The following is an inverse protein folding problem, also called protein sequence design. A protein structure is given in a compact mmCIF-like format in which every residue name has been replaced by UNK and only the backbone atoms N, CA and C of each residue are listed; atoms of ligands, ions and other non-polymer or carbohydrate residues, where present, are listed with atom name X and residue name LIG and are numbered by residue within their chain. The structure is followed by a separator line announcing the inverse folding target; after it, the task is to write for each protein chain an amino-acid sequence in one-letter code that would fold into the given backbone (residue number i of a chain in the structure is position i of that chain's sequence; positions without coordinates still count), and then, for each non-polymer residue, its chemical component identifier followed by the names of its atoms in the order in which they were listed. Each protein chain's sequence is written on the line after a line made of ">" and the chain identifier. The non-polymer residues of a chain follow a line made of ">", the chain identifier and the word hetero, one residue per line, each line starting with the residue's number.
data_IF_339698546577
#
_entry.id   IF_339698546577
#
_cell.length_a   1.000
_cell.length_b   1.000
_cell.length_c   1.000
_cell.angle_alpha   90.00
_cell.angle_beta   90.00
_cell.angle_gamma   90.00
#
_symmetry.space_group_name_H-M   'P 1'
#
loop_
_entity.id
_entity.type
_entity.pdbx_description
1 polymer ?
#
# COMPACT_ATOMS: atom_id res chain seq x y z
N UNK A 1 2.29 -0.07 13.04
CA UNK A 1 0.82 1.04 12.71
C UNK A 1 1.21 1.98 11.45
N UNK A 2 2.58 2.24 11.96
CA UNK A 2 2.73 3.37 10.93
C UNK A 2 2.97 3.13 9.68
N UNK A 3 4.00 1.95 9.70
CA UNK A 3 4.37 1.13 7.54
C UNK A 3 2.94 0.75 7.53
N UNK A 4 1.76 0.54 8.16
CA UNK A 4 0.71 0.33 7.54
C UNK A 4 -0.23 1.38 7.25
N UNK A 5 -0.10 2.45 8.01
CA UNK A 5 -0.42 3.68 7.48
C UNK A 5 0.01 4.17 6.41
N UNK A 6 1.54 4.44 5.73
CA UNK A 6 2.62 4.69 4.64
C UNK A 6 1.91 3.56 3.46
N UNK A 7 1.84 2.37 3.75
CA UNK A 7 0.86 1.55 2.69
C UNK A 7 -0.27 1.93 2.71
N UNK A 8 -1.27 2.69 2.93
CA UNK A 8 -2.69 3.14 3.15
C UNK A 8 -2.41 4.26 2.18
N UNK A 9 -2.02 5.01 2.34
CA UNK A 9 -1.42 6.03 1.58
C UNK A 9 -0.87 6.32 0.54
N UNK A 10 -0.03 5.46 0.73
CA UNK A 10 0.36 5.38 -0.91
C UNK A 10 -0.24 4.46 -1.80
N UNK A 11 -1.05 3.77 -1.60
CA UNK A 11 -2.04 3.24 -2.71
C UNK A 11 -3.02 4.14 -3.03
N UNK A 12 -3.30 5.52 -2.04
CA UNK A 12 -4.55 6.12 -2.16
C UNK A 12 -4.29 7.01 -3.52
N UNK A 13 -2.39 7.60 -3.42
CA UNK A 13 -1.74 8.03 -4.50
C UNK A 13 -1.45 7.75 -5.14
N UNK A 14 -1.25 6.22 -5.70
CA UNK A 14 -1.05 5.36 -6.60
C UNK A 14 0.82 5.32 -6.85
N UNK A 15 1.17 4.96 -5.32
CA UNK A 15 2.85 5.19 -5.54
C UNK A 15 3.27 4.42 -4.88
N UNK A 16 4.51 4.08 -5.10
CA UNK A 16 5.25 3.14 -4.09
C UNK A 16 5.54 3.46 -2.66
N UNK A 17 5.18 2.70 -1.93
CA UNK A 17 5.44 3.24 -0.25
C UNK A 17 6.79 3.72 0.21
N UNK A 18 8.19 3.53 -0.55
CA UNK A 18 9.25 3.53 -0.35
C UNK A 18 9.23 4.76 -0.65
N UNK A 19 8.82 5.08 -2.20
CA UNK A 19 9.09 6.78 -2.71
C UNK A 19 8.47 7.84 -0.85
N UNK A 20 7.23 7.37 -0.81
CA UNK A 20 6.70 7.87 0.14
C UNK A 20 7.20 8.51 1.43
N UNK A 21 8.15 7.18 2.22
CA UNK A 21 9.23 6.86 3.10
C UNK A 21 10.68 7.94 2.61
N UNK A 22 10.73 7.55 1.21
CA UNK A 22 11.84 8.63 0.76
C UNK A 22 12.35 10.14 0.86
N UNK A 23 10.80 10.37 0.93
CA UNK A 23 10.54 12.01 0.97
C UNK A 23 10.33 12.61 2.62
N UNK A 24 9.67 11.43 3.03
CA UNK A 24 9.40 12.09 4.30
C UNK A 24 10.87 11.61 5.31
N UNK A 25 12.10 10.46 4.83
CA UNK A 25 12.91 11.00 5.29
C UNK A 25 14.02 12.00 4.95
N UNK A 26 14.28 12.48 3.70
CA UNK A 26 14.83 13.57 3.40
C UNK A 26 14.08 15.12 4.27
N UNK A 27 12.99 15.12 4.20
CA UNK A 27 12.24 16.00 4.77
C UNK A 27 12.22 16.23 6.33
N UNK A 28 12.56 15.17 7.39
CA UNK A 28 12.72 14.74 8.42
C UNK A 28 14.06 14.64 9.42
N UNK A 29 14.93 14.57 7.93
CA UNK A 29 16.74 14.24 8.54
C UNK A 29 16.36 12.96 8.95
N UNK A 30 16.04 12.09 8.32
CA UNK A 30 16.25 10.54 8.98
C UNK A 30 15.15 10.36 10.13
N UNK A 31 14.81 11.39 10.95
CA UNK A 31 14.23 11.21 12.45
C UNK A 31 12.42 10.96 12.07
N UNK A 32 12.07 10.73 10.90
CA UNK A 32 10.82 10.37 10.82
C UNK A 32 9.20 11.15 12.01
N UNK A 33 9.83 11.96 12.55
CA UNK A 33 9.01 12.81 13.85
C UNK A 33 8.25 13.70 13.16
N UNK A 34 6.89 13.67 13.59
CA UNK A 34 5.72 14.83 12.94
C UNK A 34 5.75 15.82 13.53
N UNK A 35 6.89 15.90 14.48
CA UNK A 35 7.18 17.20 15.36
C UNK A 35 8.16 18.16 14.85
N UNK A 36 8.84 17.77 14.09
CA UNK A 36 9.89 18.91 13.72
C UNK A 36 9.96 19.54 12.66
N UNK A 37 10.36 20.69 12.54
CA UNK A 37 10.49 21.50 12.17
C UNK A 37 11.75 22.42 11.68
N UNK A 38 12.21 22.92 10.50
CA UNK A 38 13.17 23.45 10.20
C UNK A 38 14.07 24.51 10.62
N UNK A 39 13.23 25.23 11.58
CA UNK A 39 13.12 26.62 11.89
C UNK A 39 12.84 27.70 10.73
N UNK A 40 12.74 27.66 9.87
CA UNK A 40 12.31 28.71 8.24
C UNK A 40 10.97 28.91 8.50
N UNK A 41 9.84 28.13 9.17
CA UNK A 41 8.27 28.02 9.08
C UNK A 41 7.97 27.25 8.36
N UNK A 42 8.68 25.53 8.33
CA UNK A 42 8.04 24.34 8.21
C UNK A 42 7.89 23.45 8.85
N UNK A 43 7.01 22.51 8.94
CA UNK A 43 6.78 21.62 10.17
C UNK A 43 6.68 20.32 9.35
N UNK A 44 6.42 19.29 10.31
CA UNK A 44 6.32 17.74 9.99
C UNK A 44 6.86 17.00 9.01
N UNK A 45 5.92 15.69 8.94
CA UNK A 45 6.61 14.88 7.88
C UNK A 45 7.31 14.96 6.90
N UNK A 46 6.39 16.15 5.87
CA UNK A 46 7.13 16.73 4.96
C UNK A 46 7.39 18.20 4.76
N UNK A 47 7.83 18.69 5.79
CA UNK A 47 7.61 19.88 6.04
C UNK A 47 6.65 20.60 5.39
N UNK A 48 5.52 21.24 5.97
CA UNK A 48 4.51 21.77 5.51
C UNK A 48 4.87 23.52 6.02
N UNK A 49 4.73 23.96 4.86
CA UNK A 49 4.64 25.72 4.72
C UNK A 49 3.43 26.24 5.15
N UNK A 50 3.17 27.25 6.08
CA UNK A 50 2.01 28.21 5.94
C UNK A 50 0.92 27.79 5.34
N UNK A 51 1.45 28.34 3.62
CA UNK A 51 0.23 28.19 2.43
C UNK A 51 -0.22 26.60 2.17
N UNK A 52 0.54 25.55 2.57
CA UNK A 52 0.22 24.48 2.46
C UNK A 52 -0.50 23.79 3.44
N UNK A 53 -0.65 24.51 4.70
CA UNK A 53 -1.06 23.94 5.89
C UNK A 53 -2.70 24.64 6.02
N UNK A 54 -2.88 25.88 5.40
CA UNK A 54 -3.75 26.51 4.94
C UNK A 54 -4.59 25.93 3.83
N UNK A 55 -4.40 25.27 3.04
CA UNK A 55 -4.88 25.08 1.81
C UNK A 55 -5.44 23.66 2.37
N UNK A 56 -5.11 23.11 3.48
CA UNK A 56 -5.71 21.85 4.01
C UNK A 56 -6.90 22.24 4.91
N UNK A 57 -7.22 23.67 5.30
CA UNK A 57 -7.64 24.14 6.17
C UNK A 57 -7.07 23.28 7.96
N UNK A 58 -6.11 23.60 8.33
CA UNK A 58 -5.32 23.54 9.59
C UNK A 58 -3.89 24.65 9.85
N UNK A 59 -3.75 24.55 11.25
CA UNK A 59 -2.51 25.52 11.06
C UNK A 59 -1.02 24.39 11.42
N UNK A 60 -0.10 24.68 11.12
CA UNK A 60 0.94 24.46 11.66
C UNK A 60 1.69 23.81 13.10
N UNK A 61 0.40 24.83 14.17
CA UNK A 61 0.56 24.10 15.62
C UNK A 61 -0.13 23.21 16.07
N UNK A 62 -1.07 23.22 15.23
CA UNK A 62 -1.84 22.02 15.07
C UNK A 62 -1.25 20.44 14.89
N UNK A 63 -0.44 20.53 13.60
CA UNK A 63 0.20 19.67 13.02
C UNK A 63 1.35 18.86 13.66
N UNK A 64 2.23 19.88 14.26
CA UNK A 64 3.50 19.38 15.26
C UNK A 64 2.64 18.59 16.46
N UNK A 65 1.57 18.56 16.95
CA UNK A 65 0.73 17.72 17.82
C UNK A 65 0.25 16.31 17.41
N UNK A 66 0.57 16.46 16.15
CA UNK A 66 -0.45 14.90 15.71
C UNK A 66 0.84 14.22 15.74
N UNK A 67 -0.06 12.90 16.08
CA UNK A 67 0.91 11.53 16.08
C UNK A 67 1.43 11.63 14.48
N UNK A 68 2.26 10.28 14.08
CA UNK A 68 2.45 10.19 12.47
C UNK A 68 1.38 9.89 12.01
N UNK A 69 0.51 8.57 12.73
CA UNK A 69 -0.85 8.30 11.89
C UNK A 69 -1.77 9.22 11.74
N UNK A 70 -2.04 10.43 12.28
CA UNK A 70 -2.68 11.54 12.34
C UNK A 70 -2.16 12.35 11.04
N UNK A 71 -1.06 12.72 11.01
CA UNK A 71 -0.44 13.60 10.53
C UNK A 71 -0.21 12.77 9.03
N UNK A 72 -0.26 11.53 9.17
CA UNK A 72 -0.14 11.15 7.15
C UNK A 72 -1.78 11.23 6.54
N UNK A 73 -2.88 11.72 7.60
CA UNK A 73 -3.80 11.90 6.68
C UNK A 73 -3.83 13.35 6.00
N UNK A 74 -2.88 14.42 6.74
CA UNK A 74 -2.84 15.35 6.13
C UNK A 74 -1.72 15.45 4.56
N UNK A 75 -0.79 14.60 4.52
CA UNK A 75 0.35 14.45 3.93
C UNK A 75 -0.59 13.80 2.17
N UNK A 76 -1.50 12.71 2.70
CA UNK A 76 -2.24 12.41 1.84
C UNK A 76 -3.18 13.44 1.05
N UNK A 77 -3.82 14.14 1.95
CA UNK A 77 -4.66 14.96 1.55
C UNK A 77 -3.86 16.06 0.28
N UNK A 78 -2.43 16.41 1.37
CA UNK A 78 -1.66 17.27 0.49
C UNK A 78 -1.33 16.67 -0.93
N UNK A 79 -0.64 15.78 -1.08
CA UNK A 79 -0.01 14.95 -2.31
C UNK A 79 -1.31 14.75 -3.38
N UNK A 80 -2.44 14.19 -2.57
CA UNK A 80 -3.53 14.06 -3.60
C UNK A 80 -4.07 14.83 -4.76
N UNK A 81 -3.71 16.39 -4.54
CA UNK A 81 -3.94 17.46 -5.50
C UNK A 81 -2.79 17.14 -6.42
N UNK A 82 -1.34 16.41 -6.73
CA UNK A 82 -0.73 16.25 -7.79
C UNK A 82 -1.16 15.02 -8.33
N UNK A 83 -1.63 14.09 -7.75
CA UNK A 83 -1.31 12.62 -7.82
C UNK A 83 -1.65 11.93 -9.04
N UNK A 84 -2.27 12.58 -10.12
CA UNK A 84 -1.93 11.95 -11.73
C UNK A 84 -0.66 12.31 -12.20
N UNK A 85 -0.11 13.02 -11.90
CA UNK A 85 1.66 13.95 -11.88
C UNK A 85 2.63 12.67 -11.74
N UNK A 86 2.41 12.06 -11.20
CA UNK A 86 3.24 11.22 -10.09
C UNK A 86 4.09 9.68 -11.12
N UNK A 87 5.37 9.79 -11.67
CA UNK A 87 5.78 9.25 -12.67
C UNK A 87 6.75 8.41 -12.01
N UNK A 88 6.93 9.24 -11.17
CA UNK A 88 8.40 8.89 -10.50
C UNK A 88 8.79 9.42 -8.94
N UNK A 89 9.81 8.57 -8.39
CA UNK A 89 10.04 9.65 -6.78
C UNK A 89 10.01 11.08 -6.87
N UNK A 90 10.90 11.31 -8.13
CA UNK A 90 10.95 12.78 -8.01
C UNK A 90 9.93 13.98 -8.51
N UNK A 91 8.89 13.31 -9.37
CA UNK A 91 7.59 13.99 -9.37
C UNK A 91 6.61 13.96 -7.58
N UNK A 92 6.88 13.39 -7.21
CA UNK A 92 5.97 12.91 -5.88
C UNK A 92 6.87 13.82 -4.84
N UNK A 93 8.35 13.83 -4.49
CA UNK A 93 8.89 14.88 -4.01
C UNK A 93 8.83 16.35 -4.41
N UNK A 94 8.68 16.51 -5.71
CA UNK A 94 8.86 18.23 -6.58
C UNK A 94 6.94 18.27 -6.06
N UNK A 95 6.42 17.59 -5.63
CA UNK A 95 5.05 18.32 -4.65
C UNK A 95 5.19 18.73 -3.48
N UNK A 96 6.68 18.25 -2.85
CA UNK A 96 6.89 18.83 -1.47
C UNK A 96 8.06 19.98 -1.72
N UNK A 97 8.67 19.91 -2.58
CA UNK A 97 9.83 21.26 -2.65
C UNK A 97 9.37 22.25 -3.67
N UNK A 98 8.71 22.15 -4.65
CA UNK A 98 8.53 22.70 -5.33
C UNK A 98 7.14 22.07 -6.48
N UNK A 99 6.29 22.38 -5.94
CA UNK A 99 4.82 22.05 -6.78
C UNK A 99 4.50 22.27 -8.14
N UNK A 100 5.12 23.59 -8.67
CA UNK A 100 5.19 23.77 -9.82
C UNK A 100 6.03 22.82 -10.79
N UNK A 101 6.66 22.27 -10.85
CA UNK A 101 7.86 21.65 -11.39
C UNK A 101 7.44 20.15 -11.32
N UNK A 102 6.31 19.56 -10.23
CA UNK A 102 5.65 18.43 -10.51
C UNK A 102 5.38 18.05 -12.08
N UNK A 103 5.43 16.69 -12.34
CA UNK A 103 5.82 16.40 -13.76
C UNK A 103 6.85 16.12 -14.57
N UNK A 104 7.78 16.92 -14.41
CA UNK A 104 8.84 17.04 -15.50
C UNK A 104 10.23 15.95 -14.40
N UNK A 105 9.62 15.30 -13.56
CA UNK A 105 10.80 14.12 -12.80
C UNK A 105 11.38 12.80 -13.79
N UNK A 106 11.13 13.16 -15.06
CA UNK A 106 12.12 12.29 -15.77
C UNK A 106 12.86 13.48 -17.17
N UNK A 107 12.85 14.62 -16.80
CA UNK A 107 13.68 15.71 -17.81
C UNK A 107 14.67 15.93 -16.71
N UNK A 108 15.73 15.35 -17.34
CA UNK A 108 17.61 15.82 -16.63
C UNK A 108 17.60 17.00 -16.36
N UNK A 109 17.74 17.88 -17.82
CA UNK A 109 18.09 18.95 -17.57
C UNK A 109 17.03 20.47 -17.54
N UNK A 110 16.22 20.33 -16.85
CA UNK A 110 15.07 20.95 -16.24
C UNK A 110 15.31 21.64 -15.01
N UNK A 111 15.44 23.01 -15.01
CA UNK A 111 15.83 24.20 -13.57
C UNK A 111 14.68 23.54 -12.92
N UNK A 112 14.71 23.57 -11.33
CA UNK A 112 13.70 23.58 -10.77
C UNK A 112 14.23 24.77 -9.81
N UNK A 113 15.25 25.30 -8.89
CA UNK A 113 15.74 25.82 -8.62
C UNK A 113 16.61 27.27 -9.23
N UNK A 114 16.64 28.56 -9.05
CA UNK A 114 17.27 29.24 -9.33
C UNK A 114 17.25 30.42 -8.40
N UNK A 115 18.41 31.36 -8.21
CA UNK A 115 18.72 32.34 -7.25
C UNK A 115 18.57 32.05 -5.80
N UNK A 116 17.61 32.77 -5.09
CA UNK A 116 17.61 32.20 -3.97
C UNK A 116 17.11 31.01 -3.41
N UNK A 117 15.96 30.24 -4.12
CA UNK A 117 15.78 29.14 -3.80
C UNK A 117 16.71 27.79 -4.09
N UNK A 118 17.93 28.09 -4.93
CA UNK A 118 18.64 27.31 -5.29
C UNK A 118 19.90 27.57 -4.10
N UNK A 119 20.07 28.81 -3.48
CA UNK A 119 21.15 29.17 -2.61
C UNK A 119 20.93 29.12 -1.21
N UNK A 120 19.51 28.20 -1.17
CA UNK A 120 18.86 27.76 0.70
C UNK A 120 18.85 26.72 0.67
N UNK A 121 19.39 26.02 -0.70
CA UNK A 121 19.55 24.23 -0.94
C UNK A 121 20.37 23.67 -1.22
N UNK A 122 21.48 23.72 -0.47
CA UNK A 122 22.50 23.38 -0.17
C UNK A 122 23.17 22.00 -0.92
N UNK A 123 21.81 20.71 -0.21
CA UNK A 123 21.52 19.59 -0.66
C UNK A 123 22.01 19.20 -2.16
N UNK A 124 21.19 20.13 -2.47
CA UNK A 124 21.21 19.55 -4.10
C UNK A 124 22.42 19.93 -4.88
N UNK A 125 23.66 20.85 -4.24
CA UNK A 125 24.84 21.32 -4.77
C UNK A 125 25.78 19.83 -5.24
N UNK A 126 25.74 19.89 -6.34
CA UNK A 126 26.01 18.48 -6.75
C UNK A 126 27.34 18.76 -7.73
N UNK A 127 27.36 19.96 -8.76
CA UNK A 127 28.58 20.51 -9.37
C UNK A 127 29.53 21.34 -8.91
N UNK A 128 30.96 20.65 -9.87
CA UNK A 128 32.34 20.85 -8.77
C UNK A 128 32.49 21.93 -8.63
N UNK A 129 32.34 23.01 -9.30
CA UNK A 129 31.99 24.22 -8.67
C UNK A 129 31.15 25.18 -8.06
N UNK A 130 30.32 24.55 -7.64
CA UNK A 130 28.98 25.34 -6.95
C UNK A 130 29.62 25.24 -5.50
N UNK A 131 30.33 24.47 -4.68
CA UNK A 131 30.68 24.30 -3.37
C UNK A 131 31.96 24.29 -3.14
N UNK A 132 32.52 24.82 -1.66
CA UNK A 132 33.86 24.60 -1.22
C UNK A 132 33.13 23.44 0.40
N UNK A 133 34.43 22.05 0.54
CA UNK A 133 34.12 22.17 1.82
C UNK A 133 34.60 22.79 2.95
N UNK A 134 34.18 23.30 4.01
CA UNK A 134 34.53 24.21 4.92
C UNK A 134 34.26 22.82 6.28
N UNK A 135 35.39 23.12 7.39
CA UNK A 135 35.57 23.00 8.39
C UNK A 135 35.60 23.78 9.47
N UNK A 136 34.96 24.03 10.01
CA UNK A 136 34.69 25.27 11.54
C UNK A 136 34.51 24.16 12.96
N UNK A 137 35.08 24.80 13.80
CA UNK A 137 35.63 24.42 14.86
C UNK A 137 34.32 25.26 15.63
N UNK A 138 33.31 24.78 16.38
CA UNK A 138 32.69 25.65 17.33
C UNK A 138 33.41 26.30 18.67
N UNK A 139 32.08 26.67 19.36
CA UNK A 139 33.10 27.06 20.34
C UNK A 139 33.67 26.35 21.86
N UNK A 140 32.99 25.21 21.87
CA UNK A 140 33.22 24.09 22.10
C UNK A 140 34.50 22.73 21.90
N UNK A 141 34.69 23.63 20.72
CA UNK A 141 35.74 22.46 19.99
C UNK A 141 35.32 21.55 18.74
N UNK A 142 33.83 21.59 18.85
CA UNK A 142 33.68 20.28 17.88
C UNK A 142 33.77 20.81 16.58
N UNK A 143 34.24 19.73 15.60
CA UNK A 143 34.22 20.50 13.97
C UNK A 143 32.96 20.32 14.00
N UNK A 144 32.50 21.13 13.19
CA UNK A 144 31.11 21.18 11.60
C UNK A 144 31.39 21.01 10.89
N UNK A 145 31.46 20.24 9.64
CA UNK A 145 31.64 20.34 8.36
C UNK A 145 30.42 20.82 7.27
N UNK A 146 30.65 21.70 6.21
CA UNK A 146 29.43 22.24 5.43
C UNK A 146 29.90 22.54 4.30
N UNK A 147 28.73 22.65 3.89
CA UNK A 147 29.26 23.31 1.87
C UNK A 147 28.99 24.72 2.12
N UNK A 148 30.17 25.38 1.78
CA UNK A 148 29.57 26.71 1.85
C UNK A 148 29.72 26.87 0.13
N UNK A 149 28.47 27.75 -0.12
CA UNK A 149 28.76 28.43 -1.47
C UNK A 149 29.92 29.67 -2.26
N UNK A 150 29.97 28.73 -3.69
CA UNK A 150 31.20 29.32 -4.24
C UNK A 150 30.63 29.70 -5.40
N UNK A 151 29.27 29.16 -6.13
CA UNK A 151 28.87 30.04 -7.21
C UNK A 151 27.60 30.22 -7.05
N UNK A 152 27.08 31.74 -7.30
CA UNK A 152 26.06 32.31 -6.85
C UNK A 152 24.95 32.41 -7.56
N UNK A 153 25.14 32.00 -8.66
CA UNK A 153 24.84 32.05 -10.10
C UNK A 153 23.87 29.88 -10.50
N UNK A 154 24.73 29.57 -9.22
CA UNK A 154 24.20 27.79 -9.72
C UNK A 154 22.76 27.82 -10.17
N UNK A 155 22.52 26.45 -10.23
CA UNK A 155 20.76 26.30 -10.47
C UNK A 155 21.20 24.80 -10.29
N UNK A 156 19.91 24.70 -9.98
CA UNK A 156 19.73 22.97 -9.53
C UNK A 156 18.64 22.36 -10.39
N UNK A 157 19.03 21.71 -11.50
CA UNK A 157 18.70 20.71 -11.87
C UNK A 157 18.11 19.73 -11.66
N UNK A 158 17.24 19.00 -12.13
CA UNK A 158 15.84 18.22 -11.69
C UNK A 158 17.36 16.52 -11.58
N UNK A 159 18.06 16.37 -12.66
CA UNK A 159 19.12 15.21 -12.12
C UNK A 159 19.45 15.07 -10.61
N UNK A 160 19.98 16.47 -10.37
CA UNK A 160 20.62 16.20 -9.29
C UNK A 160 19.63 16.32 -8.01
N UNK A 161 18.44 16.74 -7.86
CA UNK A 161 17.27 16.01 -6.97
C UNK A 161 17.42 14.60 -7.36
N UNK A 162 17.11 14.29 -8.09
CA UNK A 162 16.88 12.79 -8.67
C UNK A 162 18.03 12.07 -8.12
N UNK A 163 19.13 11.99 -8.12
CA UNK A 163 20.26 11.59 -7.64
C UNK A 163 19.94 11.49 -6.14
N UNK A 164 19.88 12.57 -5.80
CA UNK A 164 19.60 12.71 -3.72
C UNK A 164 19.02 12.17 -3.36
N UNK A 165 17.49 11.69 -4.10
CA UNK A 165 16.15 11.05 -3.72
C UNK A 165 17.11 9.55 -3.75
N UNK A 166 17.90 9.22 -4.64
CA UNK A 166 18.10 7.73 -4.70
C UNK A 166 19.02 7.35 -3.84
N UNK A 167 19.69 8.13 -3.76
CA UNK A 167 20.66 7.85 -2.24
C UNK A 167 20.10 7.99 -0.89
N UNK A 168 18.67 8.48 -0.74
CA UNK A 168 18.09 8.71 0.37
C UNK A 168 17.52 7.22 0.14
N UNK A 169 16.98 7.09 -0.63
CA UNK A 169 16.47 5.27 -1.14
C UNK A 169 16.78 4.37 -0.87
N UNK A 170 18.26 4.53 -1.94
CA UNK A 170 19.21 3.44 -1.33
C UNK A 170 19.69 2.83 0.13
N UNK A 171 19.41 3.93 1.01
CA UNK A 171 20.22 3.92 2.24
C UNK A 171 18.69 3.19 2.97
N UNK A 172 17.49 3.53 2.59
CA UNK A 172 16.22 3.17 2.93
C UNK A 172 16.21 1.80 3.05
N UNK A 173 16.93 0.73 1.44
CA UNK A 173 16.68 -0.73 1.21
C UNK A 173 17.26 -1.22 2.49
N UNK A 174 18.62 -0.73 3.14
CA UNK A 174 18.96 -1.50 4.59
C UNK A 174 18.39 -1.74 5.06
N UNK A 175 17.41 -1.06 5.27
CA UNK A 175 16.22 -1.19 6.74
C UNK A 175 14.57 -1.95 5.68
N UNK A 176 15.01 -2.78 4.75
CA UNK A 176 13.79 -2.96 4.02
C UNK A 176 13.35 -4.08 4.69
N UNK A 177 11.90 -4.16 5.69
CA UNK A 177 11.51 -5.51 6.64
C UNK A 177 11.83 -6.77 5.59
N UNK A 178 12.67 -7.63 6.58
CA UNK A 178 12.62 -8.87 5.75
C UNK A 178 11.76 -10.05 5.67
N UNK A 179 10.86 -9.59 6.65
CA UNK A 179 9.63 -10.25 7.08
C UNK A 179 7.99 -9.87 7.19
N UNK A 180 7.24 -9.18 6.35
CA UNK A 180 5.83 -8.88 6.79
C UNK A 180 5.35 -9.97 7.19
N UNK A 181 5.33 -10.08 8.52
CA UNK A 181 4.31 -11.02 9.47
C UNK A 181 3.51 -10.29 9.69
N UNK A 182 2.00 -10.39 9.20
CA UNK A 182 0.95 -9.71 9.57
C UNK A 182 0.76 -11.00 10.88
N UNK A 183 0.75 -10.55 11.69
CA UNK A 183 0.63 -11.10 13.08
C UNK A 183 -1.28 -10.54 12.71
N UNK A 184 -2.09 -12.21 13.67
CA UNK A 184 -3.55 -12.42 13.38
C UNK A 184 -3.98 -10.91 14.18
N UNK A 185 -4.64 -10.57 12.88
CA UNK A 185 -6.23 -9.20 13.27
C UNK A 185 -6.29 -8.10 12.38
N UNK A 186 -4.72 -7.70 11.83
CA UNK A 186 -4.49 -6.56 11.50
C UNK A 186 -3.36 -6.43 10.40
N UNK A 187 -4.37 -6.58 9.06
CA UNK A 187 -3.78 -6.63 7.56
C UNK A 187 -4.33 -5.59 6.82
N UNK A 188 -3.77 -5.01 6.05
CA UNK A 188 -4.47 -3.87 5.31
C UNK A 188 -5.69 -4.10 4.19
N UNK A 189 -6.23 -3.12 4.65
CA UNK A 189 -7.84 -3.42 3.50
C UNK A 189 -7.43 -3.23 1.68
N UNK A 190 -8.01 -4.10 1.41
CA UNK A 190 -8.11 -3.99 -0.35
C UNK A 190 -8.50 -2.57 -0.86
N UNK A 191 -7.83 -2.31 -1.92
CA UNK A 191 -8.76 -1.86 -3.29
C UNK A 191 -10.19 -1.17 -3.11
N UNK A 192 -11.18 -2.61 -2.76
CA UNK A 192 -12.28 -2.61 -3.16
C UNK A 192 -12.87 -2.97 -1.81
N UNK A 193 -14.16 -2.11 -1.80
CA UNK A 193 -14.62 -2.19 -0.74
C UNK A 193 -15.67 -3.04 -0.35
N UNK A 194 -16.34 -3.59 -1.31
CA UNK A 194 -17.35 -4.75 -1.55
C UNK A 194 -16.64 -5.87 -1.49
N UNK A 195 -15.31 -6.43 -1.52
CA UNK A 195 -14.34 -7.03 -0.84
C UNK A 195 -13.98 -6.91 0.53
N UNK A 196 -13.60 -6.16 1.25
CA UNK A 196 -13.67 -5.76 2.23
C UNK A 196 -14.78 -6.35 2.91
N UNK A 197 -15.77 -6.00 2.73
CA UNK A 197 -17.10 -6.68 3.59
C UNK A 197 -17.54 -7.62 3.18
N UNK A 198 -17.11 -8.63 2.06
CA UNK A 198 -17.21 -10.11 1.89
C UNK A 198 -15.68 -10.81 3.11
N UNK A 199 -14.45 -10.01 3.30
CA UNK A 199 -13.62 -10.72 4.30
C UNK A 199 -13.93 -10.55 5.33
N UNK A 200 -14.44 -9.54 5.80
CA UNK A 200 -15.24 -9.32 7.45
C UNK A 200 -16.31 -10.37 7.89
N UNK A 201 -17.11 -11.15 6.81
CA UNK A 201 -17.51 -12.19 6.97
C UNK A 201 -16.66 -13.96 7.31
N UNK A 202 -15.36 -13.94 6.73
CA UNK A 202 -15.02 -14.64 6.84
C UNK A 202 -14.44 -15.29 8.24
N UNK A 203 -13.95 -16.71 8.25
CA UNK A 203 -13.26 -16.86 9.80
C UNK A 203 -12.08 -15.97 9.38
N UNK A 204 -11.44 -15.50 10.89
CA UNK A 204 -10.75 -14.30 11.70
C UNK A 204 -9.32 -15.01 10.74
N UNK A 205 -9.10 -16.41 11.15
CA UNK A 205 -7.68 -16.72 10.73
C UNK A 205 -7.44 -16.96 9.47
N UNK A 206 -8.36 -16.80 8.47
CA UNK A 206 -8.24 -16.02 6.46
C UNK A 206 -8.31 -14.98 6.02
N UNK A 207 -8.76 -13.78 7.03
CA UNK A 207 -8.82 -12.60 6.45
C UNK A 207 -7.87 -11.76 6.22
N UNK A 208 -6.43 -11.70 6.80
CA UNK A 208 -5.23 -11.72 6.79
C UNK A 208 -5.05 -12.30 5.13
N UNK A 209 -4.46 -13.36 5.02
CA UNK A 209 -4.10 -13.67 4.21
C UNK A 209 -4.69 -13.83 2.43
N UNK A 210 -6.48 -13.66 2.86
CA UNK A 210 -7.21 -13.24 1.79
C UNK A 210 -7.01 -11.65 1.01
N UNK A 211 -6.75 -10.89 2.30
CA UNK A 211 -6.04 -9.27 1.65
C UNK A 211 -5.19 -9.51 1.66
N UNK A 212 -4.11 -9.75 2.00
CA UNK A 212 -2.73 -9.56 1.86
C UNK A 212 -2.20 -10.34 -0.09
N UNK A 213 -3.24 -11.24 -0.16
CA UNK A 213 -3.14 -11.99 -1.66
C UNK A 213 -3.77 -11.16 -2.12
N UNK A 214 -5.04 -10.52 -2.40
CA UNK A 214 -5.53 -9.65 -3.43
C UNK A 214 -4.12 -8.25 -3.49
N UNK A 215 -3.89 -7.90 -2.24
CA UNK A 215 -2.85 -6.44 -1.95
C UNK A 215 -1.40 -7.04 -3.26
N UNK A 216 -1.70 -8.41 -3.13
CA UNK A 216 0.01 -8.50 -3.63
C UNK A 216 -0.18 -8.62 -5.02
N UNK A 217 -1.33 -9.27 -5.50
CA UNK A 217 -1.80 -9.49 -7.20
C UNK A 217 -1.62 -8.12 -7.44
N UNK A 218 -2.53 -7.09 -6.81
CA UNK A 218 -2.69 -5.85 -7.14
C UNK A 218 -1.19 -5.20 -7.13
N UNK A 219 0.07 -5.03 -6.74
CA UNK A 219 0.93 -4.88 -6.50
C UNK A 219 2.13 -5.23 -7.42
N UNK A 220 1.57 -6.74 -8.18
CA UNK A 220 2.92 -7.52 -8.62
C UNK A 220 2.52 -7.69 -9.92
N UNK A 221 1.24 -7.38 -10.13
CA UNK A 221 0.92 -7.83 -11.51
C UNK A 221 -0.07 -6.45 -12.06
N UNK A 222 -0.59 -5.79 -11.04
CA UNK A 222 -1.55 -4.21 -11.34
C UNK A 222 -3.06 -5.05 -11.96
N UNK A 223 -3.28 -6.31 -11.22
CA UNK A 223 -4.06 -7.15 -11.27
C UNK A 223 -5.35 -6.60 -9.80
N UNK A 224 -6.38 -6.20 -10.60
CA UNK A 224 -7.39 -5.43 -9.58
C UNK A 224 -8.57 -6.86 -9.06
N UNK A 225 -8.34 -7.62 -8.20
CA UNK A 225 -8.92 -8.86 -7.85
C UNK A 225 -10.51 -7.80 -6.76
N UNK A 226 -11.63 -9.02 -7.52
CA UNK A 226 -12.57 -8.88 -6.22
C UNK A 226 -13.08 -9.93 -5.82
N UNK A 227 -13.20 -10.83 -5.01
CA UNK A 227 -13.93 -11.56 -4.12
C UNK A 227 -15.09 -11.78 -4.57
N UNK A 228 -15.93 -12.79 -5.20
CA UNK A 228 -17.25 -12.48 -5.67
C UNK A 228 -18.08 -13.40 -4.92
N UNK A 229 -17.82 -14.49 -4.34
CA UNK A 229 -17.68 -15.19 -3.15
C UNK A 229 -16.98 -15.38 -2.32
N UNK A 230 -17.95 -15.55 -0.89
CA UNK A 230 -16.63 -15.77 0.56
C UNK A 230 -17.70 -16.35 1.11
N UNK A 231 -18.05 -16.13 2.60
CA UNK A 231 -18.68 -16.88 3.22
C UNK A 231 -20.28 -17.45 3.04
N UNK A 232 -20.38 -18.49 3.36
CA UNK A 232 -22.70 -18.50 2.65
C UNK A 232 -23.24 -19.76 3.63
N UNK A 233 -24.12 -19.44 4.29
CA UNK A 233 -24.89 -20.30 5.22
C UNK A 233 -25.14 -21.73 4.58
N UNK A 234 -25.29 -22.83 5.43
CA UNK A 234 -25.60 -24.01 5.46
C UNK A 234 -26.99 -23.75 4.48
N UNK A 235 -28.54 -22.51 4.76
CA UNK A 235 -29.59 -22.85 4.04
C UNK A 235 -29.25 -22.03 2.37
N UNK A 236 -28.15 -21.16 2.31
CA UNK A 236 -27.88 -20.33 1.45
C UNK A 236 -27.05 -21.52 0.22
N UNK A 237 -26.04 -22.37 0.87
CA UNK A 237 -25.41 -23.44 0.05
C UNK A 237 -27.03 -24.64 -0.03
N UNK A 238 -27.63 -24.67 0.34
CA UNK A 238 -28.43 -25.61 -0.23
C UNK A 238 -29.54 -25.17 -1.28
N UNK A 239 -30.01 -23.91 -1.23
CA UNK A 239 -30.77 -23.36 -1.58
C UNK A 239 -29.71 -23.12 -3.37
N UNK A 240 -28.71 -23.19 -3.49
CA UNK A 240 -27.92 -23.35 -4.72
C UNK A 240 -27.24 -24.86 -4.61
N UNK A 241 -27.30 -25.76 -4.01
CA UNK A 241 -27.54 -27.14 -4.34
C UNK A 241 -29.14 -27.22 -4.82
N UNK A 242 -30.10 -26.79 -4.93
CA UNK A 242 -31.36 -27.20 -5.28
C UNK A 242 -31.57 -26.71 -7.00
N UNK A 243 -30.97 -25.45 -7.35
CA UNK A 243 -30.73 -25.06 -8.36
C UNK A 243 -30.42 -26.29 -9.84
N UNK A 244 -31.57 -26.16 -10.59
CA UNK A 244 -30.94 -27.45 -11.51
C UNK A 244 -31.24 -28.57 -11.28
N UNK A 245 -32.07 -28.87 -9.96
CA UNK A 245 -32.56 -30.37 -9.39
C UNK A 245 -33.67 -30.47 -9.16
N UNK A 246 -34.49 -29.39 -8.15
CA UNK A 246 -35.79 -28.76 -7.74
C UNK A 246 -36.05 -27.33 -7.99
N UNK A 247 -35.10 -26.60 -8.17
CA UNK A 247 -35.52 -25.41 -8.98
C UNK A 247 -34.83 -24.90 -10.25
N UNK A 248 -35.28 -23.80 -10.56
CA UNK A 248 -34.85 -23.51 -12.16
C UNK A 248 -33.85 -23.33 -12.44
N UNK A 249 -32.76 -23.46 -13.26
CA UNK A 249 -31.46 -22.89 -13.46
C UNK A 249 -30.43 -24.11 -13.61
N UNK A 250 -29.02 -23.63 -14.14
CA UNK A 250 -27.79 -24.37 -14.50
C UNK A 250 -27.56 -24.89 -12.84
N UNK A 251 -27.19 -26.06 -13.11
CA UNK A 251 -26.27 -26.68 -11.49
C UNK A 251 -25.22 -25.31 -11.55
N UNK A 252 -25.08 -25.19 -10.32
CA UNK A 252 -23.79 -24.40 -9.86
C UNK A 252 -22.44 -24.83 -8.78
N UNK A 253 -23.44 -25.85 -8.27
CA UNK A 253 -22.63 -26.65 -7.23
C UNK A 253 -23.34 -27.82 -7.05
N UNK A 254 -22.29 -29.08 -6.28
CA UNK A 254 -22.75 -30.17 -6.33
C UNK A 254 -22.54 -30.24 -4.61
N UNK A 255 -22.29 -29.45 -3.45
CA UNK A 255 -22.28 -29.76 -2.71
C UNK A 255 -23.72 -28.87 -1.95
N UNK A 256 -23.93 -30.14 -0.85
CA UNK A 256 -25.01 -29.48 0.31
C UNK A 256 -24.64 -28.65 0.94
N UNK A 257 -25.25 -28.10 1.74
CA UNK A 257 -24.83 -27.84 3.12
C UNK A 257 -24.24 -28.18 4.37
N UNK A 258 -23.01 -27.42 4.53
CA UNK A 258 -21.73 -27.86 5.49
C UNK A 258 -21.16 -29.06 4.70
N UNK A 259 -21.06 -29.12 3.35
CA UNK A 259 -19.81 -29.75 2.41
C UNK A 259 -18.98 -28.88 1.57
N UNK A 260 -19.05 -27.65 1.85
CA UNK A 260 -18.29 -26.20 0.73
C UNK A 260 -17.86 -25.75 2.66
N UNK A 261 -16.37 -25.39 1.65
CA UNK A 261 -15.49 -24.23 2.56
C UNK A 261 -15.96 -23.37 2.77
N UNK A 262 -17.21 -22.51 2.26
CA UNK A 262 -17.59 -21.50 1.97
C UNK A 262 -18.33 -21.20 3.47
N UNK A 263 -18.96 -22.60 3.80
CA UNK A 263 -20.06 -23.16 4.87
C UNK A 263 -19.09 -22.32 6.12
N UNK A 264 -18.13 -22.38 6.15
CA UNK A 264 -17.42 -22.14 7.08
C UNK A 264 -16.37 -20.68 7.28
N UNK A 265 -16.75 -19.91 6.26
CA UNK A 265 -16.16 -18.97 5.84
C UNK A 265 -14.00 -18.92 5.83
N UNK A 266 -13.95 -20.18 5.16
CA UNK A 266 -12.57 -20.90 5.14
C UNK A 266 -12.34 -20.93 3.14
N UNK A 267 -13.21 -19.63 2.47
CA UNK A 267 -13.20 -20.09 1.00
C UNK A 267 -13.46 -18.68 0.54
N UNK A 268 -12.85 -18.51 -0.61
CA UNK A 268 -13.33 -17.22 -1.57
C UNK A 268 -13.56 -17.86 -3.04
N UNK A 269 -14.19 -16.96 -3.51
CA UNK A 269 -14.13 -17.05 -5.08
C UNK A 269 -14.00 -15.27 -5.61
N UNK A 270 -12.61 -15.36 -6.25
CA UNK A 270 -11.90 -13.85 -7.10
C UNK A 270 -12.32 -13.86 -8.43
N UNK A 271 -12.23 -12.88 -8.51
CA UNK A 271 -12.40 -12.35 -10.41
C UNK A 271 -11.97 -11.28 -10.46
N UNK A 272 -10.94 -11.31 -12.12
CA UNK A 272 -10.34 -9.72 -12.41
C UNK A 272 -11.30 -8.68 -12.22
N UNK A 273 -11.35 -7.13 -12.29
CA UNK A 273 -11.85 -6.15 -12.46
C UNK A 273 -11.31 -5.31 -13.50
N UNK A 274 -11.82 -5.08 -14.42
CA UNK A 274 -11.34 -4.08 -15.53
C UNK A 274 -12.08 -2.96 -15.64
N UNK A 275 -11.68 -1.86 -15.57
CA UNK A 275 -12.86 -0.32 -15.87
C UNK A 275 -14.16 -0.77 -14.80
N UNK A 276 -14.51 -1.48 -13.53
CA UNK A 276 -15.19 -1.66 -13.01
C UNK A 276 -16.23 -2.61 -13.39
N UNK A 277 -16.05 -3.39 -14.45
CA UNK A 277 -16.49 -4.55 -14.96
C UNK A 277 -15.73 -5.48 -14.92
N UNK A 278 -16.26 -7.03 -14.66
CA UNK A 278 -15.98 -8.22 -14.71
C UNK A 278 -15.95 -8.44 -16.47
N UNK A 279 -14.58 -8.80 -17.00
CA UNK A 279 -14.10 -9.96 -17.86
C UNK A 279 -14.10 -11.19 -17.87
N UNK A 280 -15.86 -11.69 -18.12
CA UNK A 280 -15.62 -13.12 -18.12
C UNK A 280 -14.77 -13.91 -19.06
N UNK A 281 -14.23 -13.29 -20.05
CA UNK A 281 -13.78 -14.32 -21.28
C UNK A 281 -12.00 -14.34 -20.76
N UNK A 282 -11.62 -13.39 -19.86
CA UNK A 282 -10.00 -12.99 -19.64
C UNK A 282 -10.19 -14.10 -18.65
N UNK A 283 -11.06 -13.93 -18.26
CA UNK A 283 -10.75 -14.96 -16.05
C UNK A 283 -10.09 -15.66 -16.64
N UNK A 284 -10.52 -16.47 -17.49
CA UNK A 284 -9.65 -17.96 -17.92
C UNK A 284 -8.27 -18.13 -17.86
N UNK A 285 -7.47 -16.96 -18.36
CA UNK A 285 -6.06 -16.70 -18.61
C UNK A 285 -5.77 -15.71 -16.93
N UNK A 286 -6.05 -15.23 -16.31
CA UNK A 286 -5.97 -14.41 -15.32
C UNK A 286 -5.65 -15.72 -14.02
N UNK A 287 -6.61 -16.09 -13.80
CA UNK A 287 -6.81 -17.15 -12.53
C UNK A 287 -5.55 -17.89 -12.43
N UNK A 288 -5.08 -18.91 -13.35
CA UNK A 288 -3.95 -19.12 -13.41
C UNK A 288 -2.69 -18.41 -12.53
N UNK A 289 -2.79 -17.22 -13.13
CA UNK A 289 -1.53 -16.35 -13.19
C UNK A 289 -1.27 -16.22 -11.81
N UNK A 290 -2.71 -15.48 -11.53
CA UNK A 290 -2.86 -15.45 -9.94
C UNK A 290 -2.56 -16.13 -8.85
N UNK A 291 -2.97 -17.79 -9.32
CA UNK A 291 -2.70 -18.75 -8.44
C UNK A 291 -1.44 -19.08 -7.36
N UNK A 292 -0.28 -19.05 -7.76
CA UNK A 292 1.03 -18.93 -7.51
C UNK A 292 0.87 -18.28 -6.00
N UNK A 293 0.43 -16.62 -6.71
CA UNK A 293 0.54 -15.68 -5.32
C UNK A 293 -0.64 -16.26 -4.07
N UNK A 294 -2.06 -16.96 -4.65
CA UNK A 294 -2.90 -17.49 -3.63
C UNK A 294 -2.09 -18.46 -2.68
N UNK A 295 -1.56 -19.92 -3.83
CA UNK A 295 -1.03 -20.58 -2.97
C UNK A 295 0.67 -19.73 -1.68
N UNK A 296 1.19 -19.02 -2.12
CA UNK A 296 2.38 -18.60 -1.30
C UNK A 296 1.17 -17.78 0.00
N UNK A 297 0.00 -17.42 0.24
CA UNK A 297 -0.32 -17.17 1.73
C UNK A 297 -1.68 -18.32 1.80
N UNK A 298 -0.89 -19.30 1.60
CA UNK A 298 -1.57 -20.57 1.98
C UNK A 298 -3.08 -21.75 1.50
N UNK A 299 -2.86 -20.32 0.59
CA UNK A 299 -4.67 -21.12 -0.06
C UNK A 299 -4.13 -22.30 -1.08
N UNK A 300 -5.20 -23.18 -1.12
CA UNK A 300 -5.16 -24.42 -1.75
C UNK A 300 -6.25 -24.05 -3.13
N UNK A 301 -5.79 -23.88 -4.62
CA UNK A 301 -6.89 -23.47 -5.32
C UNK A 301 -7.63 -24.67 -6.10
N UNK A 302 -8.37 -24.21 -6.31
CA UNK A 302 -9.38 -25.23 -7.16
C UNK A 302 -9.53 -25.38 -8.68
N UNK A 303 -8.49 -24.90 -9.20
CA UNK A 303 -7.62 -24.68 -10.51
C UNK A 303 -7.12 -26.21 -10.61
N UNK A 304 -6.24 -26.72 -9.60
CA UNK A 304 -5.18 -27.38 -9.50
C UNK A 304 -6.50 -28.90 -9.26
N UNK A 305 -7.50 -28.97 -8.84
CA UNK A 305 -8.29 -30.08 -8.78
C UNK A 305 -8.34 -31.13 -9.76
N UNK A 306 -8.09 -32.35 -9.69
CA UNK A 306 -8.17 -33.54 -10.80
C UNK A 306 -9.46 -34.26 -11.12
N UNK A 307 -10.80 -33.59 -10.54
CA UNK A 307 -12.10 -33.84 -11.53
C UNK A 307 -12.57 -32.18 -10.94
N UNK A 308 -13.24 -31.81 -11.96
CA UNK A 308 -13.90 -30.71 -12.22
C UNK A 308 -13.08 -29.66 -11.08
N UNK A 309 -12.51 -29.22 -12.38
CA UNK A 309 -11.84 -28.24 -11.87
C UNK A 309 -12.88 -26.09 -11.64
N UNK A 310 -12.22 -26.08 -10.74
CA UNK A 310 -12.39 -24.62 -10.17
C UNK A 310 -12.12 -23.01 -10.12
N UNK A 311 -11.80 -22.82 -11.04
CA UNK A 311 -10.44 -22.16 -11.43
C UNK A 311 -10.80 -20.45 -10.50
N UNK A 312 -11.36 -20.17 -10.02
CA UNK A 312 -12.19 -18.76 -9.31
C UNK A 312 -11.99 -19.17 -7.80
N UNK A 313 -12.10 -20.09 -7.38
CA UNK A 313 -11.81 -21.07 -5.96
C UNK A 313 -10.97 -21.29 -5.17
N UNK A 314 -10.48 -20.43 -3.83
CA UNK A 314 -9.27 -20.47 -3.42
C UNK A 314 -9.98 -20.88 -1.72
N UNK A 315 -9.19 -21.94 -1.13
CA UNK A 315 -9.56 -22.49 -0.06
C UNK A 315 -8.37 -22.81 1.28
N UNK A 316 -8.72 -22.23 2.41
CA UNK A 316 -7.70 -22.49 3.35
C UNK A 316 -8.30 -23.89 4.04
N UNK A 317 -7.84 -25.43 4.04
CA UNK A 317 -8.65 -26.61 4.61
C UNK A 317 -8.15 -26.87 5.93
N UNK A 318 -6.75 -26.35 6.43
CA UNK A 318 -6.22 -26.62 7.91
C UNK A 318 -6.53 -27.98 8.14
N UNK A 319 -6.27 -28.11 7.27
CA UNK A 319 -5.83 -30.36 7.51
C UNK A 319 -7.40 -31.04 7.70
N UNK A 320 -8.27 -30.16 7.80
CA UNK A 320 -9.43 -31.13 8.30
C UNK A 320 -10.77 -30.62 7.02
N UNK A 321 -11.29 -32.00 7.22
CA UNK A 321 -12.53 -32.51 5.67
C UNK A 321 -13.48 -31.64 6.39
N UNK A 322 -14.86 -31.42 5.20
CA UNK A 322 -16.07 -30.10 5.38
C UNK A 322 -16.43 -31.48 6.23
N UNK A 323 -16.45 -32.52 6.59
CA UNK A 323 -17.35 -33.57 7.69
C UNK A 323 -16.33 -33.42 9.23
N UNK A 324 -15.46 -33.16 9.24
CA UNK A 324 -15.03 -32.64 10.76
C UNK A 324 -15.10 -30.87 11.00
N UNK A 325 -14.94 -30.07 9.93
CA UNK A 325 -15.51 -28.90 10.00
C UNK A 325 -17.09 -28.60 10.56
N UNK A 326 -18.22 -29.65 9.73
CA UNK A 326 -19.49 -29.32 10.17
C UNK A 326 -19.82 -30.22 11.92
N UNK A 327 -18.88 -31.03 12.19
CA UNK A 327 -18.78 -31.25 13.56
C UNK A 327 -18.58 -30.33 14.49
N UNK A 328 -16.98 -29.32 14.09
CA UNK A 328 -16.84 -28.54 14.78
C UNK A 328 -17.60 -26.93 14.67
N UNK A 329 -18.44 -26.47 13.41
CA UNK A 329 -19.35 -25.78 13.67
C UNK A 329 -20.58 -26.06 14.49
N UNK A 330 -21.14 -27.28 14.34
CA UNK A 330 -22.02 -27.58 15.19
C UNK A 330 -21.63 -27.36 17.43
N UNK A 331 -20.19 -28.06 17.31
CA UNK A 331 -19.94 -28.19 18.57
C UNK A 331 -19.66 -26.67 19.13
N UNK A 332 -19.48 -25.55 18.23
CA UNK A 332 -19.53 -24.14 18.53
C UNK A 332 -20.09 -23.47 18.07
N UNK A 333 -21.88 -23.62 18.69
CA UNK A 333 -23.05 -23.06 18.12
C UNK A 333 -23.07 -22.73 17.30
N UNK A 334 -23.13 -23.54 16.09
CA UNK A 334 -23.76 -23.26 14.89
C UNK A 334 -22.96 -21.85 14.22
N UNK A 335 -21.26 -21.67 14.72
CA UNK A 335 -20.57 -20.42 14.80
C UNK A 335 -19.61 -20.68 13.45
N UNK A 336 -19.31 -20.06 12.39
CA UNK A 336 -18.16 -20.32 11.87
C UNK A 336 -17.12 -19.87 12.55
N UNK A 337 -17.06 -18.60 12.80
CA UNK A 337 -15.89 -17.72 13.06
C UNK A 337 -14.97 -18.05 14.33
N UNK A 338 -16.17 -19.10 15.11
CA UNK A 338 -15.50 -19.70 16.71
C UNK A 338 -15.31 -21.17 16.34
N UNK A 339 -14.75 -21.62 15.32
CA UNK A 339 -14.51 -22.91 15.20
C UNK A 339 -13.04 -23.13 15.17
N UNK A 340 -12.51 -24.13 16.00
CA UNK A 340 -10.93 -23.91 16.26
C UNK A 340 -10.57 -24.42 15.07
N UNK A 341 -9.67 -24.06 14.26
CA UNK A 341 -8.42 -24.23 13.46
C UNK A 341 -7.58 -24.90 13.70
#
# INVERSE_FOLDING_TARGET
>A
MEMKKVIEVSNCLHIDPNWLMTVIALETGESFNPAIGNGLGYVGLIQFGKSAADSLNITQQELVKMSFIEQMNYVQKYLEKNKTKYKTLTDLYLSVLYPSACGHGLEKEYIVLEGNAYKNNPLFWREKDEYEWVKEKDKNGKVKKYKKLKNAEGKTYMWEITETLEEILKKGELHKSKYVSCLEGDCLDTWDIVTNNRIKQLHPKIRCAVKNFINEVYNTMNIRLRVIEGFRSFSEQDNLYAQGRTTKGSIVTYAKGGESYHNYGLAIDVVEIKDGKIDWIEQERVLPKIAPIGKKWGFEWGGDWKKIKDKPHFQMAFGKKTKELKKLYNDNNNDHTKIPL
#
